data_IF_072537815798
#
_entry.id   IF_072537815798
#
_cell.length_a   1.000
_cell.length_b   1.000
_cell.length_c   1.000
_cell.angle_alpha   90.00
_cell.angle_beta   90.00
_cell.angle_gamma   90.00
#
_symmetry.space_group_name_H-M   'P 1'
#
loop_
_entity.id
_entity.type
_entity.pdbx_description
1 polymer ?
#
# COMPACT_ATOMS: atom_id res chain seq x y z
N UNK A 1 -4.72 5.92 2.88
CA UNK A 1 -3.79 7.12 2.79
C UNK A 1 -4.13 8.15 2.00
N UNK A 2 -4.39 8.99 3.42
CA UNK A 2 -4.91 10.43 3.24
C UNK A 2 -3.54 11.00 2.62
N UNK A 3 -3.67 12.09 2.19
CA UNK A 3 -2.75 13.54 1.92
C UNK A 3 -2.93 14.12 2.92
N UNK A 4 -1.68 15.55 2.58
CA UNK A 4 -1.92 16.48 3.56
C UNK A 4 -3.57 17.48 3.60
N UNK A 5 -3.99 17.32 2.47
CA UNK A 5 -5.43 17.76 2.54
C UNK A 5 -6.68 17.18 2.52
N UNK A 6 -6.83 16.00 3.37
CA UNK A 6 -7.76 15.41 3.42
C UNK A 6 -8.69 14.96 3.18
N UNK A 7 -8.39 14.96 1.57
CA UNK A 7 -9.29 14.57 0.13
C UNK A 7 -9.27 13.24 0.25
N UNK A 8 -10.60 12.41 0.54
CA UNK A 8 -10.49 11.15 0.11
C UNK A 8 -10.03 10.19 -1.40
N UNK A 9 -9.03 10.18 -1.56
CA UNK A 9 -8.41 10.28 -2.99
C UNK A 9 -9.22 8.85 -3.88
N UNK A 10 -10.48 8.92 -4.54
CA UNK A 10 -11.19 8.26 -5.01
C UNK A 10 -10.54 6.89 -5.85
N UNK A 11 -10.05 5.85 -5.50
CA UNK A 11 -9.14 5.12 -6.41
C UNK A 11 -9.39 4.88 -7.80
N UNK A 12 -8.39 5.14 -8.45
CA UNK A 12 -8.25 5.20 -9.77
C UNK A 12 -8.81 3.86 -10.82
N UNK A 13 -9.49 3.95 -11.49
CA UNK A 13 -9.85 2.54 -12.15
C UNK A 13 -9.18 2.32 -12.78
N UNK A 14 -8.86 1.24 -13.54
CA UNK A 14 -8.19 0.50 -14.79
C UNK A 14 -8.17 0.78 -15.95
N UNK A 15 -7.67 1.68 -16.97
CA UNK A 15 -7.99 1.91 -17.71
C UNK A 15 -8.30 0.94 -19.16
N UNK A 16 -7.62 -0.31 -18.38
CA UNK A 16 -7.52 -1.37 -19.58
C UNK A 16 -7.83 -2.73 -18.41
N UNK A 17 -8.10 -3.93 -19.39
CA UNK A 17 -8.22 -5.35 -18.93
C UNK A 17 -7.32 -5.11 -18.02
N UNK A 18 -7.37 -6.04 -16.77
CA UNK A 18 -7.18 -6.24 -15.94
C UNK A 18 -6.48 -7.91 -16.22
N UNK A 19 -6.95 -8.48 -16.50
CA UNK A 19 -6.31 -9.57 -17.10
C UNK A 19 -6.64 -10.26 -18.48
N UNK A 20 -5.46 -10.57 -19.32
CA UNK A 20 -5.08 -11.36 -20.46
C UNK A 20 -5.08 -13.07 -20.23
N UNK A 21 -5.10 -13.22 -19.05
CA UNK A 21 -5.38 -14.96 -19.15
C UNK A 21 -3.88 -15.41 -20.16
N UNK A 22 -3.22 -14.92 -20.83
CA UNK A 22 -2.32 -15.69 -21.66
C UNK A 22 -1.57 -16.65 -20.78
N UNK A 23 -1.11 -18.03 -21.07
CA UNK A 23 -0.81 -19.64 -21.13
C UNK A 23 0.95 -19.40 -21.20
N UNK A 24 1.28 -19.34 -20.01
CA UNK A 24 2.81 -20.07 -20.19
C UNK A 24 3.10 -20.97 -19.87
N UNK A 25 3.56 -21.90 -21.03
CA UNK A 25 4.02 -23.48 -20.60
C UNK A 25 5.46 -23.40 -20.08
N UNK A 26 5.55 -24.52 -19.51
CA UNK A 26 7.30 -25.09 -18.99
C UNK A 26 7.47 -25.91 -20.49
N UNK A 27 9.18 -25.82 -20.13
CA UNK A 27 9.69 -26.80 -21.15
C UNK A 27 8.98 -28.06 -21.57
N UNK A 28 8.37 -28.64 -20.98
CA UNK A 28 7.74 -29.99 -20.87
C UNK A 28 6.40 -30.32 -21.94
N UNK A 29 5.47 -28.49 -21.95
CA UNK A 29 4.50 -28.46 -22.42
C UNK A 29 3.44 -28.20 -21.67
N UNK A 30 3.71 -28.17 -20.14
CA UNK A 30 2.46 -28.32 -18.74
C UNK A 30 2.64 -26.80 -18.69
N UNK A 31 1.08 -25.91 -17.95
CA UNK A 31 0.83 -25.04 -17.89
C UNK A 31 1.75 -24.20 -16.38
N UNK A 32 2.64 -23.76 -17.20
CA UNK A 32 3.27 -22.84 -15.78
C UNK A 32 2.34 -21.76 -15.17
N UNK A 33 2.25 -20.74 -15.49
CA UNK A 33 1.38 -20.06 -14.79
C UNK A 33 0.91 -18.58 -15.92
N UNK A 34 -0.18 -17.96 -15.61
CA UNK A 34 -1.19 -17.29 -16.59
C UNK A 34 -0.24 -15.48 -16.31
N UNK A 35 -0.61 -15.20 -17.42
CA UNK A 35 0.64 -13.82 -17.58
C UNK A 35 -0.44 -12.74 -18.75
N UNK A 36 0.01 -11.37 -18.63
CA UNK A 36 -0.64 -10.25 -19.39
C UNK A 36 0.19 -10.52 -21.06
N UNK A 37 -0.17 -9.93 -21.86
CA UNK A 37 0.35 -10.11 -23.24
C UNK A 37 1.55 -9.12 -23.06
N UNK A 38 1.78 -7.87 -22.78
CA UNK A 38 3.09 -7.49 -22.24
C UNK A 38 4.51 -8.62 -22.10
N UNK A 39 3.50 -9.05 -20.85
CA UNK A 39 4.79 -10.47 -20.14
C UNK A 39 5.53 -11.80 -21.28
N UNK A 40 4.27 -11.78 -22.38
CA UNK A 40 4.78 -12.73 -23.47
C UNK A 40 5.27 -12.09 -24.67
N UNK A 41 4.63 -11.15 -24.92
CA UNK A 41 5.76 -10.68 -25.73
C UNK A 41 7.45 -10.28 -25.44
N UNK A 42 7.73 -9.64 -24.26
CA UNK A 42 9.36 -9.32 -23.49
C UNK A 42 9.58 -11.01 -23.23
N UNK A 43 8.89 -12.10 -23.10
CA UNK A 43 9.85 -13.66 -23.49
C UNK A 43 9.61 -13.69 -24.35
N UNK A 44 9.26 -13.73 -25.71
CA UNK A 44 9.48 -14.05 -26.94
C UNK A 44 10.17 -13.05 -27.61
N UNK A 45 10.75 -12.04 -27.24
CA UNK A 45 11.64 -10.75 -27.46
C UNK A 45 12.45 -11.13 -27.50
N UNK A 46 13.23 -12.07 -26.36
CA UNK A 46 14.42 -12.29 -25.83
C UNK A 46 14.87 -13.81 -26.20
N UNK A 47 14.02 -14.21 -27.10
CA UNK A 47 14.33 -15.89 -27.25
C UNK A 47 14.28 -16.79 -25.99
N UNK A 48 13.48 -16.43 -25.49
CA UNK A 48 13.23 -17.00 -23.60
C UNK A 48 11.79 -17.98 -24.02
N UNK A 49 11.00 -17.89 -24.48
CA UNK A 49 9.78 -18.99 -24.89
C UNK A 49 9.83 -18.72 -26.93
N UNK A 50 8.77 -19.89 -27.43
CA UNK A 50 8.83 -19.85 -28.23
C UNK A 50 7.32 -19.74 -28.29
N UNK A 51 6.62 -19.22 -29.64
CA UNK A 51 5.19 -19.12 -29.88
C UNK A 51 4.43 -19.83 -29.99
N UNK A 52 3.48 -20.93 -29.18
CA UNK A 52 2.39 -21.68 -29.49
C UNK A 52 1.23 -21.38 -30.37
N UNK A 53 0.94 -21.03 -29.58
CA UNK A 53 -0.20 -19.79 -30.36
C UNK A 53 -0.53 -18.52 -30.26
N UNK A 54 -1.96 -18.13 -30.25
CA UNK A 54 -1.73 -16.69 -30.15
C UNK A 54 -1.75 -16.21 -28.83
N UNK A 55 -1.96 -16.70 -27.73
CA UNK A 55 -2.48 -16.48 -26.38
C UNK A 55 -1.65 -17.37 -25.24
N UNK A 56 -0.49 -18.52 -26.22
CA UNK A 56 0.20 -19.00 -25.56
C UNK A 56 1.78 -19.19 -26.20
N UNK A 57 2.80 -19.01 -25.00
CA UNK A 57 4.15 -19.43 -25.50
C UNK A 57 5.10 -20.61 -24.29
N UNK A 58 5.94 -21.68 -24.87
CA UNK A 58 6.54 -22.26 -24.09
C UNK A 58 7.56 -21.61 -24.04
N UNK A 59 7.78 -21.90 -22.76
CA UNK A 59 9.22 -21.02 -22.05
C UNK A 59 10.51 -22.64 -22.99
N UNK A 60 11.56 -22.43 -23.33
CA UNK A 60 12.95 -22.67 -23.76
C UNK A 60 13.84 -23.02 -22.53
N UNK A 61 13.54 -23.26 -21.48
CA UNK A 61 14.06 -23.65 -20.61
C UNK A 61 13.91 -23.74 -19.43
N UNK A 62 14.00 -25.23 -18.35
CA UNK A 62 13.61 -25.38 -17.24
C UNK A 62 13.54 -24.26 -16.05
N UNK A 63 12.28 -24.15 -15.78
CA UNK A 63 11.92 -23.01 -14.46
C UNK A 63 12.56 -24.02 -13.23
N UNK A 64 12.96 -22.76 -12.73
CA UNK A 64 13.55 -23.31 -11.18
C UNK A 64 12.68 -23.88 -10.17
N UNK A 65 12.50 -25.14 -9.76
CA UNK A 65 11.53 -25.66 -8.59
C UNK A 65 9.93 -25.99 -9.39
N UNK A 66 9.14 -25.84 -8.52
CA UNK A 66 7.61 -26.39 -9.15
C UNK A 66 6.99 -25.44 -9.57
N UNK A 67 7.46 -24.27 -9.36
CA UNK A 67 6.54 -23.20 -9.87
C UNK A 67 5.16 -23.26 -8.81
N UNK A 68 3.93 -22.72 -9.36
CA UNK A 68 2.66 -22.91 -9.23
C UNK A 68 1.82 -23.81 -9.53
N UNK A 69 2.47 -25.02 -10.10
CA UNK A 69 2.07 -26.39 -10.46
C UNK A 69 1.06 -26.81 -9.32
N UNK A 70 -0.32 -27.99 -10.36
CA UNK A 70 -1.06 -28.14 -9.21
C UNK A 70 -1.95 -26.98 -8.15
N UNK A 71 -2.13 -25.68 -7.97
CA UNK A 71 -2.49 -25.02 -7.61
C UNK A 71 -3.77 -24.08 -8.62
N UNK A 72 -4.83 -24.75 -8.60
CA UNK A 72 -5.87 -24.54 -9.14
C UNK A 72 -5.85 -22.60 -9.34
N UNK A 73 -5.68 -22.20 -7.90
CA UNK A 73 -6.31 -20.71 -8.01
C UNK A 73 -5.66 -19.71 -9.15
N UNK A 74 -4.38 -20.15 -9.53
CA UNK A 74 -3.13 -19.15 -10.07
C UNK A 74 -3.54 -20.06 -11.36
N UNK A 75 -3.85 -21.27 -11.82
CA UNK A 75 -4.00 -21.56 -13.46
C UNK A 75 -5.18 -21.45 -13.87
N UNK A 76 -6.65 -21.30 -13.32
CA UNK A 76 -7.97 -20.69 -13.43
C UNK A 76 -7.66 -19.30 -14.69
N UNK A 77 -8.52 -19.34 -15.38
CA UNK A 77 -8.78 -17.76 -16.24
C UNK A 77 -9.70 -17.08 -15.01
N UNK A 78 -9.20 -15.64 -15.12
CA UNK A 78 -9.19 -14.89 -14.41
C UNK A 78 -10.53 -13.86 -14.96
N UNK A 79 -11.51 -13.39 -14.57
CA UNK A 79 -13.11 -12.66 -14.67
C UNK A 79 -12.40 -11.52 -14.84
N UNK A 80 -12.37 -10.33 -15.81
CA UNK A 80 -12.42 -8.94 -15.79
C UNK A 80 -13.54 -8.29 -15.28
N UNK A 81 -14.09 -8.88 -14.28
CA UNK A 81 -15.48 -8.26 -13.57
C UNK A 81 -15.15 -8.15 -12.58
N UNK A 82 -16.05 -7.16 -11.54
CA UNK A 82 -16.22 -7.10 -9.99
C UNK A 82 -16.68 -8.40 -9.54
N UNK A 83 -15.66 -8.09 -8.32
CA UNK A 83 -16.00 -9.81 -7.70
C UNK A 83 -17.71 -9.79 -7.12
N UNK A 84 -17.73 -8.48 -6.56
CA UNK A 84 -18.38 -7.89 -5.62
C UNK A 84 -20.13 -8.17 -6.30
N UNK A 85 -20.28 -7.38 -7.64
CA UNK A 85 -21.74 -7.10 -8.44
C UNK A 85 -21.69 -7.79 -9.56
N UNK A 86 -20.52 -7.89 -10.03
CA UNK A 86 -20.46 -8.60 -11.26
C UNK A 86 -20.12 -7.45 -12.57
N UNK A 87 -20.08 -5.81 -12.12
CA UNK A 87 -19.35 -5.19 -12.97
C UNK A 87 -18.48 -5.16 -14.22
N UNK A 88 -18.56 -5.18 -15.33
CA UNK A 88 -17.24 -5.26 -16.34
C UNK A 88 -16.14 -4.14 -15.95
N UNK A 89 -16.37 -2.59 -16.07
CA UNK A 89 -16.21 -1.87 -16.13
C UNK A 89 -16.67 -0.41 -15.44
N UNK A 90 -16.25 0.58 -15.04
CA UNK A 90 -14.65 0.88 -14.81
C UNK A 90 -14.27 -0.62 -13.19
N UNK A 91 -13.07 -0.81 -13.13
CA UNK A 91 -12.51 -1.33 -12.42
C UNK A 91 -11.25 -1.18 -11.30
N UNK A 92 -11.14 -1.34 -10.07
CA UNK A 92 -9.84 -1.36 -9.75
C UNK A 92 -9.38 -2.54 -9.09
N UNK A 93 -7.98 -2.77 -8.66
CA UNK A 93 -7.45 -3.70 -7.77
C UNK A 93 -7.71 -3.83 -6.15
N UNK A 94 -8.09 -4.41 -5.74
CA UNK A 94 -8.70 -4.14 -4.34
C UNK A 94 -7.77 -5.04 -3.46
N UNK A 95 -6.93 -5.06 -2.48
CA UNK A 95 -6.22 -5.60 -1.57
C UNK A 95 -6.74 -6.20 -0.42
N UNK A 96 -7.94 -7.44 -0.44
CA UNK A 96 -8.40 -8.02 0.83
C UNK A 96 -7.18 -7.78 1.54
N UNK A 97 -6.15 -8.38 1.45
CA UNK A 97 -5.13 -8.27 3.32
C UNK A 97 -4.51 -6.78 2.28
N UNK A 98 -5.11 -5.65 3.27
CA UNK A 98 -4.35 -4.62 2.95
C UNK A 98 -2.83 -4.44 2.91
N UNK A 99 -2.27 -3.45 1.79
CA UNK A 99 -0.87 -3.70 1.42
C UNK A 99 0.27 -3.13 2.91
N UNK A 100 -0.59 -1.80 3.57
CA UNK A 100 -0.14 -1.31 4.73
C UNK A 100 0.25 -2.63 5.76
N UNK A 101 -0.27 -3.38 5.84
CA UNK A 101 0.32 -4.80 6.42
C UNK A 101 1.27 -5.61 5.86
N UNK A 102 0.86 -5.69 4.73
CA UNK A 102 1.24 -7.18 3.81
C UNK A 102 2.77 -6.73 3.67
N UNK A 103 3.41 -5.64 3.20
CA UNK A 103 4.67 -5.01 3.64
C UNK A 103 5.70 -5.30 4.99
N UNK A 104 5.06 -5.68 5.68
CA UNK A 104 5.50 -6.10 7.03
C UNK A 104 5.62 -7.47 7.45
N UNK A 105 4.78 -9.27 6.68
CA UNK A 105 4.73 -10.05 6.50
C UNK A 105 6.10 -10.69 5.92
N UNK A 106 6.04 -11.93 6.48
CA UNK A 106 7.07 -13.17 5.50
C UNK A 106 6.99 -12.86 4.29
N UNK A 107 8.17 -13.24 3.81
CA UNK A 107 8.29 -13.27 2.20
C UNK A 107 7.43 -14.39 1.73
N UNK A 108 7.40 -15.68 2.71
CA UNK A 108 6.23 -16.78 2.13
C UNK A 108 5.25 -16.61 2.25
N UNK A 109 4.56 -15.59 2.59
CA UNK A 109 3.45 -14.78 2.41
C UNK A 109 3.00 -13.55 1.41
N UNK A 110 4.34 -12.90 1.94
CA UNK A 110 4.37 -11.76 0.94
C UNK A 110 4.31 -11.67 -0.56
N UNK A 111 5.14 -12.94 -1.41
CA UNK A 111 4.99 -13.14 -2.04
C UNK A 111 4.02 -13.97 -3.30
N UNK A 112 3.18 -14.17 -1.99
CA UNK A 112 1.60 -14.62 -2.71
C UNK A 112 0.54 -13.46 -2.66
N UNK A 113 1.07 -12.30 -3.03
CA UNK A 113 -0.02 -11.07 -3.25
C UNK A 113 -0.84 -11.17 -4.53
N UNK A 114 -0.92 -11.81 -5.29
CA UNK A 114 -2.21 -12.04 -6.06
C UNK A 114 -3.32 -12.68 -5.87
N UNK A 115 -2.98 -13.63 -4.84
CA UNK A 115 -3.89 -14.27 -3.97
C UNK A 115 -5.33 -13.29 -3.83
N UNK A 116 -4.53 -11.65 -3.08
CA UNK A 116 -5.68 -11.61 -2.08
C UNK A 116 -5.89 -10.16 -2.55
N UNK A 117 -5.82 -10.08 -3.82
CA UNK A 117 -5.55 -9.00 -4.96
C UNK A 117 -6.90 -9.19 -6.09
N UNK A 118 -8.38 -8.72 -5.94
CA UNK A 118 -9.16 -8.53 -6.79
C UNK A 118 -9.91 -7.54 -7.55
N UNK A 119 -10.62 -7.92 -8.39
CA UNK A 119 -11.45 -6.34 -9.40
C UNK A 119 -12.21 -6.29 -8.50
N UNK A 120 -12.68 -5.01 -8.32
CA UNK A 120 -13.57 -4.02 -7.45
C UNK A 120 -13.83 -2.97 -8.62
N UNK A 121 -15.09 -2.93 -8.25
CA UNK A 121 -15.56 -1.84 -9.32
C UNK A 121 -15.55 -0.48 -8.17
N UNK A 122 -15.34 0.53 -8.54
CA UNK A 122 -15.65 2.00 -7.91
C UNK A 122 -16.66 2.22 -6.48
N UNK A 123 -17.47 1.32 -7.00
CA UNK A 123 -18.81 1.70 -6.15
C UNK A 123 -18.59 0.96 -4.89
N UNK A 124 -18.34 -0.36 -5.28
CA UNK A 124 -18.11 -1.44 -4.40
C UNK A 124 -17.19 -1.48 -3.45
N UNK A 125 -16.11 -0.66 -4.31
CA UNK A 125 -14.66 -0.53 -3.41
C UNK A 125 -14.80 0.69 -2.23
N UNK A 126 -15.23 1.84 -2.78
CA UNK A 126 -15.84 2.74 -1.54
C UNK A 126 -16.95 1.95 -0.30
N UNK A 127 -17.42 1.88 -0.92
CA UNK A 127 -18.55 1.26 0.54
C UNK A 127 -18.14 0.18 1.44
N UNK A 128 -16.98 -1.03 0.55
CA UNK A 128 -16.08 -1.71 1.19
C UNK A 128 -14.88 -1.29 2.42
N UNK A 129 -14.05 -0.21 1.60
CA UNK A 129 -13.57 0.92 2.64
C UNK A 129 -14.03 1.47 3.57
N UNK A 130 -14.83 1.39 3.26
CA UNK A 130 -15.41 2.31 4.88
C UNK A 130 -15.01 1.40 5.92
N UNK A 131 -16.15 0.58 5.57
CA UNK A 131 -15.74 -1.05 6.72
C UNK A 131 -14.12 -1.54 7.05
N UNK A 132 -13.47 -1.27 6.02
CA UNK A 132 -11.78 -1.78 6.20
C UNK A 132 -11.14 -0.71 6.85
N UNK A 133 -11.63 0.77 6.75
CA UNK A 133 -11.03 1.58 7.38
C UNK A 133 -11.32 1.70 9.09
N UNK A 134 -12.83 1.33 9.41
CA UNK A 134 -13.66 1.01 10.77
C UNK A 134 -12.43 -0.09 11.37
N UNK A 135 -12.19 -1.13 10.53
CA UNK A 135 -11.50 -2.24 11.12
C UNK A 135 -10.19 -1.79 11.58
N UNK A 136 -9.28 -1.44 10.81
CA UNK A 136 -8.28 -0.77 11.01
C UNK A 136 -7.89 0.36 12.37
N UNK A 137 -9.03 0.66 12.35
CA UNK A 137 -9.30 2.04 13.32
C UNK A 137 -9.53 1.31 14.71
N UNK A 138 -10.05 -0.17 14.67
CA UNK A 138 -10.44 -1.35 15.90
C UNK A 138 -9.01 -1.92 16.20
N UNK A 139 -8.21 -2.18 15.00
CA UNK A 139 -6.57 -2.61 15.04
C UNK A 139 -5.65 -1.61 15.80
N UNK A 140 -5.88 -0.38 15.42
CA UNK A 140 -4.92 1.15 16.29
C UNK A 140 -5.50 1.22 17.72
N UNK A 141 -6.77 0.86 17.91
CA UNK A 141 -6.85 1.22 19.56
C UNK A 141 -6.60 -0.19 20.30
N UNK A 142 -6.92 -1.71 19.63
CA UNK A 142 -6.15 -2.65 20.61
C UNK A 142 -4.49 -2.87 20.22
N UNK A 143 -4.05 -2.40 19.30
CA UNK A 143 -2.56 -2.77 19.53
C UNK A 143 -2.16 -1.32 20.00
N UNK A 144 -2.25 -0.40 20.17
CA UNK A 144 -1.95 0.39 20.65
C UNK A 144 -0.95 1.41 19.37
N UNK A 145 -1.54 1.45 18.29
CA UNK A 145 -1.21 1.62 17.18
C UNK A 145 -1.91 2.48 15.93
N UNK A 146 -0.87 3.74 16.02
CA UNK A 146 -1.82 5.34 15.37
C UNK A 146 -1.58 4.90 13.95
N UNK A 147 -3.09 5.32 13.41
CA UNK A 147 -2.88 4.91 11.76
C UNK A 147 -1.72 5.44 11.16
N UNK A 148 -1.32 6.65 11.76
CA UNK A 148 -0.21 7.57 11.24
C UNK A 148 1.26 6.91 11.62
N UNK A 149 1.39 6.36 12.64
CA UNK A 149 2.35 5.65 13.52
C UNK A 149 2.57 6.36 14.53
N UNK A 150 4.05 6.01 14.78
CA UNK A 150 4.53 6.85 15.86
C UNK A 150 6.24 7.14 15.50
N UNK A 151 6.59 7.97 16.62
CA UNK A 151 8.39 8.50 15.91
C UNK A 151 7.97 9.46 15.58
N UNK A 152 6.91 10.44 14.80
CA UNK A 152 7.42 11.33 13.95
C UNK A 152 8.03 12.69 14.92
N UNK A 153 8.88 13.93 14.18
CA UNK A 153 9.63 14.33 14.70
C UNK A 153 9.10 16.21 14.11
N UNK A 154 9.30 16.57 14.78
CA UNK A 154 8.67 18.10 14.72
C UNK A 154 10.10 18.62 14.62
N UNK A 155 9.40 19.37 13.21
CA UNK A 155 10.19 20.76 12.24
C UNK A 155 9.78 22.05 12.67
N UNK A 156 10.41 21.93 14.00
CA UNK A 156 10.12 23.54 14.16
C UNK A 156 10.49 25.27 13.61
N UNK A 157 11.67 24.60 13.10
CA UNK A 157 12.59 25.45 12.51
C UNK A 157 12.02 25.89 10.71
N UNK A 158 11.76 24.47 10.17
CA UNK A 158 10.48 24.47 8.98
C UNK A 158 9.01 25.01 9.12
N UNK A 159 8.36 24.65 10.21
CA UNK A 159 6.98 24.73 10.47
C UNK A 159 6.79 26.45 10.39
N UNK A 160 8.23 27.00 11.48
CA UNK A 160 7.88 28.30 11.32
C UNK A 160 8.32 28.92 10.05
N UNK A 161 9.26 28.33 9.44
CA UNK A 161 9.65 29.36 7.92
C UNK A 161 8.72 29.35 7.12
N UNK A 162 7.86 27.77 7.14
CA UNK A 162 6.55 27.88 6.17
C UNK A 162 5.78 28.66 6.39
N UNK A 163 5.39 29.21 7.12
CA UNK A 163 4.75 30.44 7.77
C UNK A 163 4.79 31.25 7.41
N UNK A 164 5.87 32.04 7.40
CA UNK A 164 6.84 33.23 7.12
C UNK A 164 6.59 32.94 5.39
N UNK A 165 6.88 32.29 4.66
CA UNK A 165 7.04 32.29 3.52
C UNK A 165 5.62 32.41 2.99
N UNK A 166 4.45 31.71 3.33
CA UNK A 166 3.16 31.96 3.39
C UNK A 166 2.89 33.39 3.38
N UNK A 167 3.27 34.17 4.56
CA UNK A 167 2.99 35.28 4.50
C UNK A 167 3.72 36.11 3.85
N UNK A 168 4.64 35.70 3.26
CA UNK A 168 5.48 36.71 2.27
C UNK A 168 4.82 36.39 0.90
N UNK A 169 4.60 35.39 0.55
CA UNK A 169 4.02 35.07 -0.92
C UNK A 169 2.56 35.91 -1.01
N UNK A 170 2.15 36.08 0.06
CA UNK A 170 0.47 36.08 0.01
C UNK A 170 -0.11 37.57 -0.49
N UNK A 171 -0.89 37.80 -1.67
CA UNK A 171 -0.96 39.40 -2.52
C UNK A 171 -1.23 40.68 -1.02
N UNK A 172 -1.16 39.64 0.40
CA UNK A 172 -1.50 40.76 1.18
C UNK A 172 -0.11 41.52 2.08
N UNK A 173 1.55 40.78 1.12
CA UNK A 173 2.33 41.54 1.98
C UNK A 173 2.75 42.66 1.98
N UNK A 174 2.27 43.33 1.15
CA UNK A 174 2.21 44.71 1.33
C UNK A 174 1.30 45.57 2.10
N UNK A 175 0.25 44.75 2.85
CA UNK A 175 -0.66 45.45 4.26
C UNK A 175 0.20 44.96 5.40
N UNK A 176 1.63 44.25 5.50
CA UNK A 176 2.56 43.80 6.49
C UNK A 176 3.34 44.78 6.79
N UNK A 177 3.54 45.20 8.36
CA UNK A 177 4.41 46.33 8.28
C UNK A 177 5.54 45.95 8.37
N UNK A 178 6.67 46.90 8.06
CA UNK A 178 7.67 46.49 7.56
C UNK A 178 9.33 45.63 8.64
N UNK A 179 8.62 46.24 10.66
CA UNK A 179 9.48 45.41 10.96
C UNK A 179 8.81 43.98 10.92
N UNK A 180 7.45 43.30 10.91
CA UNK A 180 6.76 42.33 10.55
C UNK A 180 7.81 41.59 9.46
N UNK A 181 8.00 41.95 7.91
CA UNK A 181 8.35 41.56 7.05
C UNK A 181 9.89 40.88 7.62
N UNK A 182 10.40 41.71 7.88
CA UNK A 182 11.82 41.60 8.38
C UNK A 182 11.69 40.60 8.97
N UNK A 183 11.40 40.54 10.56
CA UNK A 183 11.07 39.24 10.90
C UNK A 183 10.46 37.52 10.06
N UNK A 184 10.08 38.06 9.18
CA UNK A 184 9.79 36.58 8.52
C UNK A 184 10.62 36.00 7.57
N UNK A 185 11.56 37.27 6.89
CA UNK A 185 12.66 37.12 6.43
C UNK A 185 13.44 36.26 7.12
N UNK A 186 13.71 37.07 8.47
CA UNK A 186 14.69 36.52 9.31
C UNK A 186 14.31 34.69 9.46
N UNK A 187 13.05 34.39 9.47
CA UNK A 187 12.64 33.51 10.03
C UNK A 187 12.94 32.37 8.75
N UNK A 188 13.02 32.62 7.34
CA UNK A 188 13.14 32.16 6.26
C UNK A 188 14.68 31.81 6.13
N UNK A 189 15.37 32.94 6.23
CA UNK A 189 16.80 32.72 6.19
C UNK A 189 17.36 31.97 7.40
N UNK A 190 17.32 31.98 8.60
CA UNK A 190 17.03 31.00 9.73
C UNK A 190 17.07 29.54 9.09
N UNK A 191 16.35 29.13 8.58
CA UNK A 191 15.76 27.48 8.45
C UNK A 191 16.84 27.32 6.69
N UNK A 192 17.37 28.11 6.20
CA UNK A 192 17.83 27.96 4.58
C UNK A 192 19.30 27.65 5.28
N UNK A 193 20.01 28.43 6.19
CA UNK A 193 20.84 28.09 6.99
C UNK A 193 21.02 27.04 7.62
N UNK A 194 20.11 26.88 7.99
CA UNK A 194 20.25 25.05 9.29
C UNK A 194 19.97 24.16 8.55
N UNK A 195 19.16 24.35 7.17
CA UNK A 195 18.49 23.23 6.57
C UNK A 195 19.52 23.22 4.64
N UNK A 196 20.54 24.30 4.65
CA UNK A 196 20.63 24.36 2.90
C UNK A 196 20.96 23.54 1.97
N UNK A 197 21.22 22.24 2.72
CA UNK A 197 21.25 21.09 1.89
C UNK A 197 19.71 20.05 1.38
N UNK A 198 18.86 21.10 1.68
CA UNK A 198 17.23 20.53 1.23
C UNK A 198 17.12 21.76 0.31
N UNK A 199 17.04 22.84 -0.13
CA UNK A 199 17.32 23.62 -1.31
C UNK A 199 17.55 23.35 -2.42
N UNK A 200 17.53 23.59 -3.47
CA UNK A 200 17.81 23.49 -4.56
C UNK A 200 18.62 24.11 -5.15
N UNK A 201 18.56 25.28 -4.70
CA UNK A 201 19.42 26.16 -5.29
C UNK A 201 21.09 26.28 -4.16
N UNK A 202 20.83 25.39 -3.54
CA UNK A 202 22.26 25.24 -2.21
C UNK A 202 22.43 26.76 -1.52
N UNK A 203 23.34 26.11 -0.39
CA UNK A 203 23.33 27.04 0.50
C UNK A 203 24.02 28.47 -0.21
N UNK A 204 24.60 28.96 -1.32
CA UNK A 204 25.11 29.62 -1.84
C UNK A 204 24.82 30.64 -3.20
N UNK A 205 23.14 30.29 -3.20
CA UNK A 205 22.90 31.05 -4.55
C UNK A 205 21.64 31.66 -4.04
N UNK A 206 21.37 33.33 -4.61
CA UNK A 206 20.35 33.55 -4.52
C UNK A 206 19.82 34.01 -2.74
N UNK A 207 19.02 35.64 -2.99
CA UNK A 207 18.68 36.11 -1.34
C UNK A 207 17.54 34.90 -0.84
N UNK A 208 17.96 34.47 0.50
CA UNK A 208 17.09 33.20 1.02
C UNK A 208 15.74 33.42 1.62
N UNK A 209 15.40 34.83 0.89
CA UNK A 209 13.78 34.92 0.65
C UNK A 209 13.37 35.14 -0.64
N UNK A 210 14.12 34.03 -1.83
CA UNK A 210 14.04 34.46 -3.01
C UNK A 210 12.52 33.62 -3.11
N UNK A 211 11.71 34.14 -4.55
CA UNK A 211 10.39 33.45 -5.10
C UNK A 211 10.56 31.82 -5.05
N UNK A 212 11.52 30.94 -5.31
CA UNK A 212 12.13 29.64 -5.30
C UNK A 212 12.04 29.32 -4.27
N UNK A 213 12.87 30.06 -3.18
CA UNK A 213 12.98 29.41 -1.81
C UNK A 213 11.74 29.39 -1.03
N UNK A 214 11.16 30.65 -1.04
CA UNK A 214 9.55 30.67 -0.25
C UNK A 214 8.86 29.31 -1.10
N UNK A 215 8.36 29.01 -2.07
CA UNK A 215 7.63 28.12 -2.41
C UNK A 215 8.48 26.37 -2.25
N UNK A 216 9.78 26.35 -2.06
CA UNK A 216 9.99 25.49 -1.70
C UNK A 216 9.66 24.68 -0.26
N UNK A 217 10.25 26.06 0.98
CA UNK A 217 9.25 26.03 1.82
C UNK A 217 7.93 25.39 1.98
N UNK A 218 7.30 25.99 1.26
CA UNK A 218 5.42 26.19 1.15
C UNK A 218 5.49 24.43 1.27
N UNK A 219 6.29 23.53 0.22
CA UNK A 219 6.37 21.88 -0.24
C UNK A 219 7.04 21.60 1.04
N UNK A 220 7.63 21.70 2.11
CA UNK A 220 8.29 21.18 2.83
C UNK A 220 7.41 20.76 3.97
N UNK A 221 7.24 19.31 4.92
CA UNK A 221 6.68 18.79 5.87
C UNK A 221 6.97 19.55 6.60
N UNK A 222 5.81 19.98 7.71
CA UNK A 222 6.65 20.62 9.28
C UNK A 222 6.49 19.43 10.39
N UNK A 223 6.20 18.31 9.67
CA UNK A 223 6.45 17.26 10.51
C UNK A 223 6.82 16.05 9.70
N UNK A 224 8.18 15.17 10.61
CA UNK A 224 9.27 13.87 9.45
C UNK A 224 8.74 12.80 9.90
N UNK A 225 9.18 11.63 9.33
CA UNK A 225 9.31 10.21 9.92
C UNK A 225 10.60 10.89 10.79
N UNK A 226 10.82 10.28 11.89
CA UNK A 226 12.39 10.30 12.63
C UNK A 226 12.79 9.07 12.70
N UNK A 227 13.82 8.45 13.20
CA UNK A 227 14.85 7.22 13.31
C UNK A 227 14.40 6.39 13.99
N UNK A 228 13.22 7.00 14.93
CA UNK A 228 12.34 5.49 15.33
C UNK A 228 10.77 5.67 15.47
N UNK A 229 10.59 6.30 13.88
CA UNK A 229 9.59 6.01 13.31
C UNK A 229 8.86 4.33 12.69
N UNK A 230 7.86 4.20 13.31
CA UNK A 230 7.03 2.92 13.10
C UNK A 230 5.87 3.13 12.43
N UNK A 231 5.53 2.48 11.24
CA UNK A 231 4.19 2.64 11.06
C UNK A 231 2.98 1.88 11.72
N UNK A 232 1.65 2.11 11.62
CA UNK A 232 1.04 1.17 12.05
C UNK A 232 0.89 -0.26 11.75
N UNK A 233 1.34 -0.65 10.24
CA UNK A 233 1.30 -1.82 9.83
C UNK A 233 2.94 -2.76 10.45
N UNK A 234 3.35 -2.14 10.75
CA UNK A 234 4.82 -2.46 11.22
C UNK A 234 4.48 -3.41 12.51
N UNK A 235 3.84 -2.26 13.20
CA UNK A 235 3.37 -2.32 14.68
C UNK A 235 2.41 -3.41 15.01
N UNK A 236 1.46 -3.52 14.28
CA UNK A 236 0.21 -4.62 14.46
C UNK A 236 0.77 -5.95 13.81
N UNK A 237 1.81 -6.31 12.64
CA UNK A 237 2.16 -7.16 12.05
C UNK A 237 3.46 -7.64 13.15
N UNK A 238 4.00 -6.84 13.52
CA UNK A 238 5.38 -7.28 14.28
C UNK A 238 4.79 -7.94 15.80
N UNK A 239 3.50 -7.28 16.31
CA UNK A 239 2.92 -8.00 17.34
C UNK A 239 2.57 -9.46 16.82
N UNK A 240 1.87 -9.37 15.88
CA UNK A 240 0.91 -10.68 15.41
C UNK A 240 2.04 -11.85 14.99
N UNK A 241 3.10 -11.25 14.47
CA UNK A 241 4.01 -11.66 14.22
C UNK A 241 5.02 -12.92 15.68
N UNK A 242 5.07 -11.96 15.94
CA UNK A 242 5.97 -11.92 17.05
C UNK A 242 4.70 -13.21 18.55
N UNK A 243 3.52 -13.07 17.88
CA UNK A 243 2.80 -13.51 19.46
C UNK A 243 2.59 -12.94 20.10
N UNK A 244 2.67 -12.10 20.75
CA UNK A 244 3.02 -10.58 21.39
C UNK A 244 1.64 -9.87 21.62
N UNK A 245 1.07 -9.38 22.97
CA UNK A 245 0.20 -8.82 23.16
C UNK A 245 0.23 -7.40 23.14
N UNK A 246 -0.92 -6.71 23.22
CA UNK A 246 -0.03 -4.82 23.06
C UNK A 246 0.48 -4.84 24.80
N UNK A 247 1.63 -4.13 24.75
CA UNK A 247 2.82 -4.24 25.98
C UNK A 247 1.64 -3.05 27.19
N UNK A 248 0.86 -2.38 26.45
CA UNK A 248 -0.12 -1.75 27.29
C UNK A 248 -1.33 -1.71 27.93
N UNK A 249 -2.38 -2.96 27.46
CA UNK A 249 -3.80 -2.75 27.06
C UNK A 249 -3.81 -4.54 27.08
N UNK A 250 -4.78 -5.07 27.80
CA UNK A 250 -5.30 -6.66 27.33
C UNK A 250 -5.82 -6.67 25.93
N UNK A 251 -5.65 -7.47 24.80
CA UNK A 251 -6.46 -7.31 23.89
C UNK A 251 -7.77 -8.01 24.23
N UNK A 252 -8.64 -7.69 23.41
CA UNK A 252 -10.15 -8.00 23.06
C UNK A 252 -9.97 -9.22 22.77
N UNK A 253 -10.79 -10.58 22.75
CA UNK A 253 -10.53 -12.12 22.63
C UNK A 253 -10.76 -11.81 20.66
N UNK A 254 -11.19 -11.27 20.01
CA UNK A 254 -10.93 -10.90 18.81
C UNK A 254 -9.17 -11.19 18.00
N UNK A 255 -8.53 -9.76 19.01
CA UNK A 255 -7.30 -9.39 18.97
C UNK A 255 -6.50 -10.87 18.91
N UNK A 256 -6.54 -11.13 20.56
CA UNK A 256 -6.11 -12.05 20.70
C UNK A 256 -5.87 -13.63 19.80
N UNK A 257 -7.01 -13.74 19.38
CA UNK A 257 -6.95 -14.82 18.30
C UNK A 257 -6.39 -14.73 16.98
N UNK A 258 -6.03 -13.35 16.30
CA UNK A 258 -4.89 -12.66 15.93
C UNK A 258 -4.00 -12.95 16.05
N UNK A 259 -3.68 -12.97 17.30
CA UNK A 259 -2.18 -12.88 17.86
C UNK A 259 -1.91 -14.42 17.70
N UNK A 260 -2.51 -15.08 18.51
CA UNK A 260 -2.31 -16.49 18.52
C UNK A 260 -2.30 -17.27 17.47
N UNK A 261 -3.19 -17.23 16.39
CA UNK A 261 -3.36 -17.38 15.04
C UNK A 261 -2.10 -17.05 14.17
N UNK A 262 -1.46 -15.73 14.39
CA UNK A 262 -0.29 -15.37 13.89
C UNK A 262 -0.79 -14.59 12.40
N UNK A 263 0.30 -14.49 11.21
CA UNK A 263 0.11 -13.62 10.26
C UNK A 263 -1.14 -14.67 9.50
N UNK A 264 -1.09 -16.08 9.26
CA UNK A 264 -1.98 -16.74 8.93
C UNK A 264 -3.50 -16.36 9.46
N UNK A 265 -3.35 -16.38 10.85
CA UNK A 265 -4.72 -15.91 11.15
C UNK A 265 -4.88 -14.24 11.20
N UNK A 266 -4.00 -13.28 10.69
CA UNK A 266 -4.51 -12.07 10.44
C UNK A 266 -5.04 -11.83 8.78
N UNK A 267 -4.22 -12.95 7.69
CA UNK A 267 -5.07 -12.98 6.88
C UNK A 267 -6.49 -13.16 6.71
N UNK A 268 -6.37 -14.43 7.30
CA UNK A 268 -8.07 -14.92 7.15
C UNK A 268 -8.73 -13.67 7.52
N UNK A 269 -8.81 -12.94 8.48
CA UNK A 269 -9.26 -12.32 9.19
C UNK A 269 -9.57 -11.24 8.26
N UNK A 270 -8.87 -10.87 7.86
CA UNK A 270 -9.22 -9.69 6.62
C UNK A 270 -10.18 -10.06 5.22
N UNK A 271 -9.93 -11.57 4.76
CA UNK A 271 -10.49 -12.37 3.58
C UNK A 271 -11.93 -12.42 4.45
N UNK A 272 -11.87 -12.91 5.54
CA UNK A 272 -13.22 -12.97 6.24
C UNK A 272 -13.92 -12.00 6.27
N UNK A 273 -13.63 -10.78 6.57
CA UNK A 273 -14.16 -9.47 6.97
C UNK A 273 -14.56 -8.62 5.99
N UNK A 274 -13.43 -8.95 4.24
CA UNK A 274 -14.40 -8.83 3.20
C UNK A 274 -15.70 -9.43 2.30
N UNK A 275 -15.38 -10.78 2.76
CA UNK A 275 -16.64 -11.45 2.52
C UNK A 275 -18.14 -11.22 3.54
N UNK A 276 -17.34 -10.72 4.96
CA UNK A 276 -18.43 -10.46 5.75
C UNK A 276 -19.53 -8.81 5.04
N UNK A 277 -18.64 -8.34 4.83
CA UNK A 277 -19.19 -6.74 4.20
C UNK A 277 -18.96 -6.44 2.82
N UNK A 278 -18.27 -6.94 1.86
CA UNK A 278 -18.27 -6.96 0.52
C UNK A 278 -19.59 -7.64 -0.31
N UNK A 279 -19.60 -8.56 0.65
CA UNK A 279 -20.88 -9.97 0.32
C UNK A 279 -19.83 -10.47 -1.01
N UNK A 280 -19.21 -10.94 -1.76
CA UNK A 280 -19.25 -10.97 -3.39
C UNK A 280 -19.60 -12.22 -3.97
N UNK A 281 -20.48 -11.70 -4.90
CA UNK A 281 -21.13 -12.78 -5.61
C UNK A 281 -20.14 -13.26 -6.80
N UNK A 282 -19.02 -13.07 -7.26
CA UNK A 282 -18.60 -13.28 -8.18
C UNK A 282 -16.76 -13.49 -8.09
N UNK A 283 -16.81 -14.48 -6.85
CA UNK A 283 -15.22 -14.62 -6.30
C UNK A 283 -14.44 -15.91 -7.46
N UNK A 284 -13.33 -15.54 -7.81
CA UNK A 284 -12.74 -16.56 -8.14
C UNK A 284 -12.68 -18.01 -7.67
N UNK A 285 -13.42 -19.16 -8.49
CA UNK A 285 -14.04 -20.69 -7.73
C UNK A 285 -12.64 -21.17 -6.93
N UNK A 286 -11.87 -20.90 -7.31
CA UNK A 286 -10.49 -21.21 -6.15
C UNK A 286 -10.28 -20.45 -4.80
N UNK A 287 -10.48 -19.22 -4.68
CA UNK A 287 -9.83 -18.31 -4.07
C UNK A 287 -10.82 -18.37 -2.56
N UNK A 288 -9.93 -19.09 -1.81
CA UNK A 288 -10.91 -19.93 -0.12
C UNK A 288 -10.85 -18.73 1.02
N UNK A 289 -12.06 -17.63 1.28
CA UNK A 289 -11.67 -17.42 2.84
C UNK A 289 -11.39 -18.68 3.40
N UNK A 290 -10.13 -18.55 4.22
CA UNK A 290 -9.80 -19.52 4.84
C UNK A 290 -11.04 -20.17 5.91
N UNK A 291 -11.08 -20.99 6.31
CA UNK A 291 -12.55 -21.65 7.22
C UNK A 291 -12.37 -21.34 8.04
N UNK A 292 -13.42 -20.55 8.88
CA UNK A 292 -13.26 -20.56 10.56
C UNK A 292 -13.00 -21.67 11.35
N UNK A 293 -11.74 -21.54 12.17
CA UNK A 293 -11.25 -22.93 12.80
C UNK A 293 -9.83 -23.91 12.09
N UNK A 294 -9.54 -23.29 11.21
CA UNK A 294 -7.95 -24.30 10.75
C UNK A 294 -7.20 -23.20 11.58
N UNK A 295 -7.21 -23.90 12.76
CA UNK A 295 -5.87 -23.68 13.45
C UNK A 295 -4.50 -24.36 13.22
N UNK A 296 -3.52 -23.60 13.12
CA UNK A 296 -2.19 -24.21 12.74
C UNK A 296 -2.11 -25.93 12.06
N UNK A 297 -1.84 -25.61 11.02
CA UNK A 297 -1.30 -26.92 10.30
C UNK A 297 0.21 -27.16 11.06
N UNK A 298 0.51 -28.12 11.73
CA UNK A 298 1.85 -28.76 12.32
C UNK A 298 2.95 -28.36 11.27
N UNK A 299 3.76 -27.47 11.84
CA UNK A 299 4.93 -27.30 11.27
C UNK A 299 6.02 -28.47 12.30
N UNK A 300 6.02 -29.67 11.70
CA UNK A 300 7.01 -30.80 12.27
C UNK A 300 8.58 -30.48 12.41
N UNK A 301 8.51 -30.53 13.38
CA UNK A 301 9.87 -30.36 14.08
C UNK A 301 11.06 -30.96 13.18
#
# INVERSE_FOLDING_TARGET
>A
MEDASGEKMAMAPRARAIYDNCRVLDIDGELLFRAGRRRLEWYLARGLARRVDGDTIQLTFANKGTGRRGDAFYLQDMRNECVVCGAGAPLTMHHVVPHQYRQFMEEAVKSRSSHDLLPVCVGCHERYEAHAVRFKQHLARCFAAPLEGEGWVERADIARARRAAAALLSDAVGRIPPARIAELRAAVDAAVRQNGALFSDGPGAASAASDSVLRELLGMPARVRGPAFRSHGEIVVGAVAARRGAARMPLCAACRALVCGGVAAFSSAWRSHFVEHARPAHLPAHWNAPAPGSACGAIGL
#
